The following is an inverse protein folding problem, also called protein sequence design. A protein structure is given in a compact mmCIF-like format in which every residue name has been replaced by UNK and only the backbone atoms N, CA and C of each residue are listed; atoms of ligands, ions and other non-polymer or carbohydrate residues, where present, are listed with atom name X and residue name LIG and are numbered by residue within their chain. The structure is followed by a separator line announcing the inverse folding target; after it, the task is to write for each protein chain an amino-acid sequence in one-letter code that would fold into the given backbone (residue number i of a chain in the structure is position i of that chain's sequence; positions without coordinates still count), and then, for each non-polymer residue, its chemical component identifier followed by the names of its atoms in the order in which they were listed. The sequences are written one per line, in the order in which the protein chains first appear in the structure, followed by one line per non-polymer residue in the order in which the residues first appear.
data_IF_732939054921
#
_entry.id   IF_732939054921
#
_cell.length_a   1.000
_cell.length_b   1.000
_cell.length_c   1.000
_cell.angle_alpha   90.00
_cell.angle_beta   90.00
_cell.angle_gamma   90.00
#
_symmetry.space_group_name_H-M   'P 1'
#
loop_
_entity.id
_entity.type
_entity.pdbx_description
1 polymer ?
#
# COMPACT_ATOMS: atom_id res chain seq x y z
N UNK A 1 45.51 29.39 23.80
CA UNK A 1 45.56 28.17 24.35
C UNK A 1 43.82 27.65 24.06
N UNK A 2 43.79 26.99 22.60
CA UNK A 2 42.41 26.42 22.75
C UNK A 2 42.91 25.86 21.50
N UNK A 3 42.95 24.20 21.48
CA UNK A 3 42.94 23.54 20.11
C UNK A 3 41.45 23.16 19.54
N UNK A 4 41.12 23.67 18.61
CA UNK A 4 39.83 23.39 17.98
C UNK A 4 40.42 21.30 17.22
N UNK A 5 39.92 20.45 17.48
CA UNK A 5 39.85 19.42 16.86
C UNK A 5 39.03 19.15 15.64
N UNK A 6 39.49 19.06 14.84
CA UNK A 6 38.89 18.70 13.40
C UNK A 6 38.63 16.90 13.80
N UNK A 7 37.55 16.58 13.50
CA UNK A 7 37.07 15.16 13.19
C UNK A 7 36.24 15.70 11.76
N UNK A 8 37.08 15.10 11.13
CA UNK A 8 36.55 14.56 9.49
C UNK A 8 35.48 13.18 9.49
N UNK A 9 34.61 13.73 9.70
CA UNK A 9 33.70 12.66 8.79
C UNK A 9 33.58 12.44 7.23
N UNK A 10 34.27 11.61 6.72
CA UNK A 10 34.16 10.84 5.60
C UNK A 10 32.87 9.79 5.82
N UNK A 11 32.35 9.89 4.50
CA UNK A 11 31.59 8.56 4.30
C UNK A 11 30.38 8.77 4.51
N UNK A 12 29.52 9.38 4.03
CA UNK A 12 28.35 8.76 2.64
C UNK A 12 27.49 10.33 2.16
N UNK A 13 28.42 10.20 0.82
CA UNK A 13 27.98 11.32 0.11
C UNK A 13 26.41 10.97 -0.26
N UNK A 14 25.01 11.34 0.15
CA UNK A 14 23.91 10.87 -0.41
C UNK A 14 24.26 11.25 -2.19
N UNK A 15 24.40 10.41 -3.04
CA UNK A 15 24.28 10.72 -4.05
C UNK A 15 23.20 11.86 -4.26
N UNK A 16 23.17 12.93 -5.05
CA UNK A 16 22.79 13.59 -4.98
C UNK A 16 21.36 13.80 -6.54
N UNK A 17 20.04 13.43 -5.77
CA UNK A 17 18.93 13.89 -6.70
C UNK A 17 19.37 14.52 -7.78
N UNK A 18 19.55 13.26 -9.00
CA UNK A 18 19.58 13.81 -10.45
C UNK A 18 18.46 15.11 -10.47
N UNK A 19 17.86 16.26 -9.97
CA UNK A 19 16.39 16.54 -10.74
C UNK A 19 16.85 16.85 -11.81
N UNK A 20 15.64 15.88 -12.87
CA UNK A 20 15.59 16.13 -13.72
C UNK A 20 14.44 17.42 -14.03
N UNK A 21 14.41 18.31 -14.88
CA UNK A 21 14.16 19.40 -15.53
C UNK A 21 13.09 18.18 -16.19
N UNK A 22 11.88 18.83 -15.87
CA UNK A 22 10.53 18.32 -16.15
C UNK A 22 9.97 19.42 -16.99
N UNK A 23 9.40 19.09 -18.45
CA UNK A 23 8.71 20.31 -19.20
C UNK A 23 7.11 19.71 -18.68
N UNK A 24 5.92 20.42 -18.29
CA UNK A 24 4.96 20.44 -17.62
C UNK A 24 3.74 20.77 -18.99
N UNK A 25 2.71 20.60 -18.79
CA UNK A 25 1.53 20.60 -19.94
C UNK A 25 1.72 22.38 -19.54
N UNK A 26 1.65 23.00 -18.55
CA UNK A 26 1.38 24.37 -18.71
C UNK A 26 2.85 25.40 -19.01
N UNK A 27 4.20 25.07 -18.94
CA UNK A 27 5.06 25.52 -19.94
C UNK A 27 4.92 25.55 -21.12
N UNK A 28 4.36 24.48 -22.05
CA UNK A 28 3.77 24.51 -23.64
C UNK A 28 2.44 24.85 -23.75
N UNK A 29 1.79 25.70 -22.80
CA UNK A 29 0.52 25.72 -23.14
C UNK A 29 -0.57 25.01 -23.79
N UNK A 30 -0.48 23.83 -23.03
CA UNK A 30 -1.12 22.94 -23.69
C UNK A 30 -2.55 22.44 -22.55
N UNK A 31 -3.52 22.90 -23.36
CA UNK A 31 -5.20 22.84 -22.89
C UNK A 31 -5.00 21.08 -22.68
N UNK A 32 -5.66 21.21 -21.39
CA UNK A 32 -5.90 19.71 -20.45
C UNK A 32 -7.25 19.55 -19.63
N UNK A 33 -8.41 20.65 -20.27
CA UNK A 33 -9.26 20.55 -19.49
C UNK A 33 -10.27 19.43 -20.80
N UNK A 34 -9.83 18.31 -21.43
CA UNK A 34 -10.31 17.35 -21.95
C UNK A 34 -9.85 16.19 -20.75
N UNK A 35 -8.87 16.01 -19.93
CA UNK A 35 -8.75 15.34 -19.64
C UNK A 35 -9.77 15.43 -18.18
N UNK A 36 -10.08 13.48 -17.79
CA UNK A 36 -11.39 13.03 -17.37
C UNK A 36 -10.59 12.10 -16.29
N UNK A 37 -11.19 12.50 -15.14
CA UNK A 37 -10.56 11.67 -13.86
C UNK A 37 -10.95 10.06 -13.71
N UNK A 38 -9.37 9.82 -13.68
CA UNK A 38 -9.36 7.83 -13.66
C UNK A 38 -9.04 7.53 -12.65
N UNK A 39 -9.62 6.85 -11.26
CA UNK A 39 -9.66 5.99 -10.23
C UNK A 39 -8.97 4.66 -10.61
N UNK A 40 -8.16 4.06 -11.46
CA UNK A 40 -7.13 3.05 -11.81
C UNK A 40 -5.88 3.74 -11.35
N UNK A 41 -5.30 3.31 -10.04
CA UNK A 41 -3.97 3.33 -9.57
C UNK A 41 -3.40 2.11 -9.21
N UNK A 42 -2.32 1.59 -9.03
CA UNK A 42 -1.65 0.85 -8.77
C UNK A 42 -0.04 0.87 -8.70
N UNK A 43 0.64 0.15 -7.44
CA UNK A 43 2.05 0.57 -7.93
C UNK A 43 2.58 -0.58 -9.02
N UNK A 44 3.69 0.51 -9.58
CA UNK A 44 3.98 -0.34 -11.13
C UNK A 44 5.20 -1.42 -10.92
N UNK A 45 5.22 -1.80 -11.87
CA UNK A 45 5.90 -3.46 -12.08
C UNK A 45 7.12 -3.53 -12.98
N UNK A 46 6.96 -2.38 -13.63
CA UNK A 46 7.92 -2.48 -14.73
C UNK A 46 7.84 -1.01 -15.42
N UNK A 47 8.91 -0.85 -16.70
CA UNK A 47 9.35 0.29 -17.11
C UNK A 47 9.24 -0.19 -18.62
N UNK A 48 8.45 0.65 -19.52
CA UNK A 48 8.29 0.31 -20.68
C UNK A 48 8.67 1.80 -21.39
N UNK A 49 9.31 1.63 -22.33
CA UNK A 49 10.11 2.67 -23.03
C UNK A 49 9.16 2.37 -24.54
N UNK A 50 8.65 2.95 -25.22
CA UNK A 50 7.77 2.69 -26.30
C UNK A 50 8.09 4.46 -27.31
N UNK A 51 8.80 3.59 -28.50
CA UNK A 51 8.77 4.69 -29.93
C UNK A 51 7.38 5.02 -30.46
N UNK A 52 7.22 5.98 -30.19
CA UNK A 52 5.75 7.52 -30.82
C UNK A 52 6.40 7.53 -31.92
N UNK A 53 6.27 7.18 -33.35
CA UNK A 53 6.62 7.44 -34.74
C UNK A 53 5.30 8.60 -35.27
N UNK A 54 5.97 9.58 -35.60
CA UNK A 54 5.39 11.29 -36.14
C UNK A 54 5.18 10.32 -37.73
N UNK A 55 4.27 10.61 -38.41
CA UNK A 55 3.49 10.41 -39.40
C UNK A 55 4.73 11.54 -40.34
N UNK A 56 4.62 10.78 -41.65
CA UNK A 56 5.79 11.28 -42.84
C UNK A 56 5.62 12.43 -42.97
N UNK A 57 4.33 12.93 -43.28
CA UNK A 57 3.56 14.24 -43.32
C UNK A 57 3.88 15.47 -42.24
N UNK A 58 4.21 14.64 -41.27
CA UNK A 58 4.44 15.78 -39.80
C UNK A 58 6.22 15.67 -40.03
N UNK A 59 6.68 16.19 -40.94
CA UNK A 59 8.13 16.50 -41.09
C UNK A 59 8.54 17.60 -40.40
N UNK A 60 9.22 17.87 -39.22
CA UNK A 60 9.84 19.34 -39.12
C UNK A 60 8.47 19.97 -37.49
N UNK A 61 7.88 19.44 -36.78
CA UNK A 61 7.12 19.55 -35.67
C UNK A 61 8.25 19.48 -34.61
N UNK A 62 8.43 20.66 -33.65
CA UNK A 62 9.20 21.10 -32.62
C UNK A 62 8.72 19.42 -31.93
N UNK A 63 9.20 19.49 -30.61
CA UNK A 63 9.06 18.54 -29.74
C UNK A 63 7.88 19.05 -29.01
N UNK A 64 7.44 20.31 -28.72
CA UNK A 64 6.42 21.06 -28.19
C UNK A 64 5.26 20.64 -29.15
N UNK A 65 4.89 21.20 -30.25
CA UNK A 65 3.99 20.35 -31.09
C UNK A 65 3.84 18.81 -31.27
N UNK A 66 4.65 17.83 -30.97
CA UNK A 66 4.68 16.64 -30.48
C UNK A 66 3.87 16.45 -30.17
N UNK A 67 4.12 16.47 -28.81
CA UNK A 67 3.48 16.67 -27.09
C UNK A 67 2.22 16.85 -27.36
N UNK A 68 1.90 17.94 -27.73
CA UNK A 68 0.51 18.52 -28.18
C UNK A 68 -0.49 17.62 -29.09
N UNK A 69 0.38 17.55 -29.70
CA UNK A 69 -0.84 16.06 -30.82
C UNK A 69 -0.71 15.17 -30.37
N UNK A 70 0.48 14.22 -29.47
CA UNK A 70 0.05 13.07 -28.66
C UNK A 70 -1.00 13.37 -27.63
N UNK A 71 -1.06 14.19 -26.92
CA UNK A 71 -2.28 14.20 -25.89
C UNK A 71 -3.46 14.70 -26.88
N UNK A 72 -3.58 15.89 -27.87
CA UNK A 72 -5.29 15.86 -28.54
C UNK A 72 -5.58 14.77 -29.42
N UNK A 73 -4.50 13.85 -29.98
CA UNK A 73 -4.49 12.54 -30.58
C UNK A 73 -5.45 11.43 -29.62
N UNK A 74 -4.64 11.37 -28.29
CA UNK A 74 -4.91 10.17 -27.62
C UNK A 74 -6.07 10.45 -26.57
N UNK A 75 -6.57 11.69 -25.98
CA UNK A 75 -7.38 12.57 -25.22
C UNK A 75 -8.85 12.92 -25.87
N UNK A 76 -8.54 13.61 -26.77
CA UNK A 76 -9.61 14.04 -27.58
C UNK A 76 -10.33 13.35 -28.79
N UNK A 77 -9.50 12.76 -29.35
CA UNK A 77 -9.91 11.60 -30.64
C UNK A 77 -9.95 10.24 -30.51
N UNK A 78 -8.91 9.89 -29.56
CA UNK A 78 -9.25 8.17 -29.07
C UNK A 78 -9.93 8.13 -27.86
N UNK A 79 -9.95 9.08 -27.22
CA UNK A 79 -11.01 9.40 -25.54
C UNK A 79 -10.75 8.68 -24.90
N UNK A 80 -9.40 8.57 -24.33
CA UNK A 80 -8.20 7.97 -23.25
C UNK A 80 -8.80 9.33 -22.12
N UNK A 81 -8.88 9.00 -20.99
CA UNK A 81 -9.20 9.68 -19.64
C UNK A 81 -8.29 10.68 -19.37
N UNK A 82 -7.00 10.24 -19.75
CA UNK A 82 -5.88 11.31 -20.40
C UNK A 82 -4.60 10.67 -21.28
N UNK A 83 -3.68 11.19 -20.97
CA UNK A 83 -2.39 10.81 -22.27
C UNK A 83 -2.12 9.02 -21.18
N UNK A 84 -2.11 8.47 -22.38
CA UNK A 84 -1.41 6.95 -21.70
C UNK A 84 0.18 6.67 -21.57
N UNK A 85 0.66 7.70 -21.35
CA UNK A 85 1.99 7.57 -21.14
C UNK A 85 2.22 8.27 -19.71
N UNK A 86 3.29 8.09 -18.70
CA UNK A 86 3.61 8.98 -17.90
C UNK A 86 4.33 10.10 -17.99
N UNK A 87 5.46 9.40 -18.86
CA UNK A 87 6.86 10.55 -19.51
C UNK A 87 6.78 10.44 -20.69
N UNK A 88 6.58 11.15 -21.60
CA UNK A 88 7.26 11.41 -23.23
C UNK A 88 8.90 12.10 -22.74
N UNK A 89 10.03 11.50 -23.70
CA UNK A 89 11.10 12.40 -23.96
C UNK A 89 11.08 12.16 -25.40
N UNK A 90 11.99 13.49 -26.11
CA UNK A 90 12.07 14.18 -27.20
C UNK A 90 13.35 13.18 -27.87
N UNK A 91 13.45 13.58 -29.03
CA UNK A 91 15.01 13.34 -29.72
C UNK A 91 16.00 13.87 -28.83
N UNK A 92 15.69 15.48 -28.43
CA UNK A 92 16.71 16.32 -27.96
C UNK A 92 17.59 16.10 -26.65
N UNK A 93 16.09 15.38 -25.59
CA UNK A 93 16.36 14.63 -24.43
C UNK A 93 15.77 15.19 -23.82
N UNK A 94 14.77 15.83 -23.88
CA UNK A 94 13.97 17.13 -23.37
C UNK A 94 12.61 16.22 -22.97
N UNK A 95 12.37 16.41 -21.29
CA UNK A 95 11.15 15.16 -20.59
C UNK A 95 10.02 16.06 -20.40
N UNK A 96 9.22 15.32 -21.14
CA UNK A 96 8.15 16.46 -20.87
C UNK A 96 7.15 14.64 -19.77
N UNK A 97 6.42 15.59 -18.53
CA UNK A 97 4.98 15.03 -17.83
C UNK A 97 4.08 14.56 -18.97
N UNK A 98 3.85 13.32 -18.31
CA UNK A 98 2.22 12.64 -19.06
C UNK A 98 1.40 13.14 -18.58
N UNK A 99 0.67 11.82 -17.72
CA UNK A 99 -0.60 11.85 -17.36
C UNK A 99 -0.40 12.65 -15.25
N UNK A 100 -1.95 12.84 -15.71
CA UNK A 100 -1.80 13.47 -13.63
C UNK A 100 -1.23 12.34 -12.56
N UNK A 101 -1.78 11.34 -12.98
CA UNK A 101 -1.90 10.11 -11.72
C UNK A 101 -0.18 9.78 -11.58
N UNK A 102 0.39 10.47 -12.44
CA UNK A 102 1.84 10.38 -12.03
C UNK A 102 2.27 8.32 -12.09
N UNK A 103 3.44 8.02 -11.46
CA UNK A 103 3.28 7.13 -11.84
C UNK A 103 2.60 5.85 -11.25
N UNK A 104 2.05 5.93 -10.33
CA UNK A 104 0.70 5.26 -9.78
C UNK A 104 -0.64 4.81 -10.39
N UNK A 105 -0.60 5.95 -11.74
CA UNK A 105 -1.68 5.94 -12.47
C UNK A 105 -1.53 4.59 -13.29
N UNK A 106 -2.47 3.29 -13.15
CA UNK A 106 -2.58 2.04 -13.77
C UNK A 106 -2.40 2.38 -15.24
N UNK A 107 -1.68 2.05 -16.07
CA UNK A 107 -1.66 1.37 -17.39
C UNK A 107 -1.74 -0.12 -18.06
N UNK A 108 -2.55 -0.37 -18.78
CA UNK A 108 -2.27 -1.74 -19.00
C UNK A 108 -2.04 -1.50 -20.94
N UNK A 109 -1.21 -2.52 -21.00
CA UNK A 109 -0.90 -3.03 -22.21
C UNK A 109 -0.81 -4.49 -22.47
N UNK A 110 -1.51 -4.58 -23.21
CA UNK A 110 -2.20 -6.03 -23.48
C UNK A 110 -0.78 -6.90 -24.52
N UNK A 111 -0.34 -7.92 -23.62
CA UNK A 111 0.83 -8.66 -24.44
C UNK A 111 1.74 -8.58 -23.58
N UNK A 112 1.73 -6.72 -22.25
CA UNK A 112 2.76 -6.79 -21.56
C UNK A 112 2.63 -6.79 -20.18
N UNK A 113 1.57 -6.22 -19.64
CA UNK A 113 0.84 -6.31 -18.46
C UNK A 113 0.07 -5.28 -17.90
N UNK A 114 -0.15 -5.27 -16.60
CA UNK A 114 -1.35 -4.47 -16.54
C UNK A 114 -0.93 -3.26 -15.64
N UNK A 115 0.03 -3.08 -14.81
CA UNK A 115 0.46 -1.79 -14.16
C UNK A 115 2.25 -1.86 -14.66
N UNK A 116 2.32 -1.12 -15.97
CA UNK A 116 3.72 -0.54 -15.83
C UNK A 116 3.93 0.77 -16.08
N UNK A 117 4.98 1.84 -15.92
CA UNK A 117 5.35 2.52 -16.52
C UNK A 117 5.88 2.65 -18.01
N UNK A 118 4.85 3.81 -18.59
CA UNK A 118 4.95 3.95 -20.41
C UNK A 118 5.77 5.05 -20.61
N UNK A 119 6.51 5.13 -21.22
CA UNK A 119 8.05 6.50 -21.18
C UNK A 119 7.60 6.61 -22.96
N UNK A 120 6.81 7.46 -23.26
CA UNK A 120 6.98 7.87 -24.72
C UNK A 120 8.03 8.11 -26.01
N UNK A 121 8.83 7.76 -26.16
CA UNK A 121 9.73 7.98 -26.73
C UNK A 121 9.18 8.51 -28.85
N UNK A 122 9.35 10.22 -28.54
CA UNK A 122 8.87 10.80 -30.15
C UNK A 122 10.13 10.68 -30.96
N UNK A 123 10.35 10.14 -31.64
CA UNK A 123 10.62 9.73 -32.83
C UNK A 123 10.13 9.38 -34.59
N UNK A 124 10.81 9.42 -35.42
CA UNK A 124 10.37 9.55 -36.83
C UNK A 124 10.38 8.05 -37.21
N UNK A 125 9.40 7.97 -37.97
CA UNK A 125 9.09 6.71 -38.80
C UNK A 125 10.61 5.62 -39.21
N UNK A 126 11.60 6.89 -39.99
CA UNK A 126 12.31 6.09 -40.16
C UNK A 126 13.63 5.77 -38.99
N UNK A 127 13.57 5.94 -38.03
CA UNK A 127 14.54 6.24 -36.65
C UNK A 127 14.06 4.64 -36.08
N UNK A 128 15.51 3.68 -36.23
CA UNK A 128 15.61 2.02 -35.69
C UNK A 128 16.51 2.01 -35.01
N UNK A 129 16.53 3.22 -33.60
CA UNK A 129 17.16 3.86 -32.36
C UNK A 129 16.94 4.85 -31.62
N UNK A 130 17.29 5.26 -30.28
CA UNK A 130 17.58 6.14 -29.44
C UNK A 130 18.72 7.40 -30.11
N UNK A 131 17.93 8.69 -30.54
CA UNK A 131 19.46 9.35 -30.47
C UNK A 131 20.27 9.35 -29.66
N UNK A 132 21.57 10.35 -29.64
CA UNK A 132 22.59 10.13 -28.58
C UNK A 132 21.88 10.90 -27.19
N UNK A 133 21.67 12.09 -27.44
CA UNK A 133 20.66 13.02 -26.14
C UNK A 133 19.32 12.30 -26.07
N UNK A 134 18.54 11.54 -26.52
CA UNK A 134 17.48 10.67 -26.35
C UNK A 134 17.47 9.39 -25.31
N UNK A 135 18.65 9.25 -25.99
CA UNK A 135 18.96 7.69 -24.89
C UNK A 135 19.60 8.07 -23.49
N UNK A 136 20.43 9.39 -23.37
CA UNK A 136 21.36 10.12 -22.36
C UNK A 136 19.57 10.26 -21.04
N UNK A 137 18.99 11.00 -21.75
CA UNK A 137 17.73 11.16 -20.94
C UNK A 137 17.19 10.27 -20.41
N UNK A 138 16.91 9.13 -21.20
CA UNK A 138 15.96 7.99 -20.93
C UNK A 138 17.21 6.96 -19.86
N UNK A 139 18.18 7.13 -19.93
CA UNK A 139 19.24 7.07 -19.03
C UNK A 139 18.96 7.27 -17.61
N UNK A 140 18.85 8.63 -17.42
CA UNK A 140 18.39 9.27 -16.28
C UNK A 140 17.12 9.22 -15.82
N UNK A 141 16.07 9.28 -16.70
CA UNK A 141 14.82 9.21 -16.02
C UNK A 141 14.10 7.63 -16.05
N UNK A 142 14.96 6.66 -16.52
CA UNK A 142 14.26 5.37 -16.02
C UNK A 142 15.84 4.66 -15.25
N UNK A 143 16.17 5.64 -14.72
CA UNK A 143 17.15 5.33 -13.27
C UNK A 143 16.33 5.61 -12.06
N UNK A 144 15.68 7.26 -12.63
CA UNK A 144 15.06 7.63 -11.39
C UNK A 144 13.75 7.03 -10.96
N UNK A 145 12.72 6.98 -11.85
CA UNK A 145 11.61 5.90 -11.92
C UNK A 145 11.81 4.97 -11.42
N UNK A 146 12.80 3.84 -11.54
CA UNK A 146 13.23 2.80 -10.93
C UNK A 146 13.65 2.87 -9.31
N UNK A 147 13.96 3.78 -9.43
CA UNK A 147 14.88 3.99 -7.57
C UNK A 147 13.25 4.63 -7.07
N UNK A 148 12.94 5.46 -7.36
CA UNK A 148 11.18 5.33 -6.68
C UNK A 148 10.45 4.88 -6.79
N UNK A 149 10.19 3.80 -7.93
CA UNK A 149 8.68 2.68 -7.60
C UNK A 149 9.61 1.48 -7.05
N UNK A 150 11.36 0.90 -6.76
CA UNK A 150 11.51 0.09 -6.32
C UNK A 150 11.14 -0.94 -7.39
N UNK A 151 11.55 -0.78 -8.75
CA UNK A 151 11.16 -1.33 -10.18
C UNK A 151 12.66 -2.24 -9.95
N UNK A 152 12.84 -3.39 -10.61
CA UNK A 152 14.11 -4.03 -10.59
C UNK A 152 14.34 -3.42 -12.28
N UNK A 153 15.15 -2.86 -12.34
CA UNK A 153 16.19 -2.57 -13.58
C UNK A 153 15.92 -3.60 -14.56
N UNK A 154 16.09 -4.77 -14.25
CA UNK A 154 15.56 -5.64 -15.39
C UNK A 154 14.21 -5.96 -16.15
N UNK A 155 13.62 -4.89 -15.05
CA UNK A 155 11.98 -4.89 -15.65
C UNK A 155 11.78 -3.54 -16.45
N UNK A 156 13.48 -3.09 -17.12
CA UNK A 156 12.91 -1.76 -18.07
C UNK A 156 13.33 -3.08 -19.50
N UNK A 157 12.29 -2.05 -20.41
CA UNK A 157 12.12 -2.73 -21.94
C UNK A 157 11.45 -1.78 -22.72
N UNK A 158 11.83 -2.34 -23.91
CA UNK A 158 11.45 -1.55 -25.24
C UNK A 158 9.88 -1.67 -26.03
N UNK A 159 9.27 -1.46 -26.30
CA UNK A 159 7.84 -2.35 -27.13
C UNK A 159 7.24 -1.13 -28.19
N UNK A 160 6.84 -1.64 -28.93
CA UNK A 160 5.98 -1.45 -29.80
C UNK A 160 4.61 -0.81 -29.38
N UNK A 161 3.97 0.08 -29.08
CA UNK A 161 2.68 0.22 -28.69
C UNK A 161 1.55 0.05 -29.94
N UNK A 162 0.22 -0.34 -29.96
CA UNK A 162 -0.50 0.63 -30.57
C UNK A 162 -1.96 0.75 -30.08
N UNK A 163 -2.83 1.19 -30.97
CA UNK A 163 -4.44 1.60 -30.01
C UNK A 163 -5.27 0.97 -31.14
N UNK A 164 -5.41 -0.31 -30.28
CA UNK A 164 -6.58 -0.97 -31.04
C UNK A 164 -8.08 -0.57 -30.22
N UNK A 165 -8.70 -0.01 -31.39
CA UNK A 165 -10.59 -0.02 -30.80
C UNK A 165 -11.06 -1.18 -30.52
N UNK A 166 -12.17 -1.23 -29.13
CA UNK A 166 -12.66 -2.59 -28.95
C UNK A 166 -14.04 -2.06 -29.26
N UNK A 167 -14.45 -3.21 -30.28
CA UNK A 167 -15.79 -2.57 -30.83
C UNK A 167 -16.85 -2.74 -30.41
N UNK A 168 -17.08 -3.70 -29.27
CA UNK A 168 -17.81 -3.62 -28.17
C UNK A 168 -17.99 -2.78 -27.25
N UNK A 169 -16.91 -2.72 -26.53
CA UNK A 169 -16.76 -1.28 -25.45
C UNK A 169 -16.71 0.05 -25.88
N UNK A 170 -16.58 0.25 -27.76
CA UNK A 170 -16.16 1.32 -28.02
C UNK A 170 -14.76 2.29 -27.53
N UNK A 171 -14.45 1.25 -26.10
CA UNK A 171 -12.77 1.60 -26.06
C UNK A 171 -11.39 1.56 -26.53
N UNK A 172 -10.46 2.29 -26.43
CA UNK A 172 -9.58 1.83 -26.70
C UNK A 172 -8.31 1.63 -26.23
N UNK A 173 -8.14 0.16 -26.68
CA UNK A 173 -6.91 -0.43 -25.25
C UNK A 173 -5.40 -0.53 -26.80
N UNK A 174 -4.23 -0.46 -25.18
CA UNK A 174 -2.90 -0.36 -25.70
C UNK A 174 -2.63 -2.09 -26.29
N UNK A 175 -2.10 -1.89 -27.12
CA UNK A 175 -1.45 -3.44 -27.76
C UNK A 175 -0.32 -3.62 -27.97
N UNK A 176 0.47 -4.33 -27.35
CA UNK A 176 2.25 -5.28 -28.27
C UNK A 176 2.20 -5.16 -28.87
N UNK A 177 2.89 -4.71 -29.99
CA UNK A 177 3.55 -4.48 -31.51
C UNK A 177 5.26 -4.11 -31.89
N UNK A 178 5.09 -5.48 -32.56
CA UNK A 178 6.57 -5.52 -32.83
C UNK A 178 7.65 -4.30 -33.63
N UNK A 179 8.52 -3.84 -32.90
CA UNK A 179 9.73 -2.98 -33.55
C UNK A 179 10.62 -3.44 -34.12
N UNK A 180 11.21 -2.73 -35.08
CA UNK A 180 12.57 -2.90 -35.63
C UNK A 180 13.74 -1.78 -36.04
N UNK A 181 15.00 -2.70 -35.10
CA UNK A 181 16.43 -1.69 -34.87
C UNK A 181 16.68 -2.29 -34.34
N UNK A 182 17.77 -1.50 -33.43
CA UNK A 182 18.83 -1.50 -32.29
C UNK A 182 18.19 -0.89 -31.06
N UNK A 183 17.18 -1.11 -31.39
CA UNK A 183 16.39 -0.41 -29.87
C UNK A 183 16.73 -1.41 -28.52
N UNK A 184 16.81 -2.45 -28.64
CA UNK A 184 16.84 -3.27 -27.60
C UNK A 184 18.19 -3.42 -27.11
N UNK A 185 19.12 -3.53 -28.28
CA UNK A 185 20.46 -2.96 -27.47
C UNK A 185 20.75 -1.52 -26.70
N UNK A 186 19.67 -1.21 -27.43
CA UNK A 186 20.00 0.79 -26.09
C UNK A 186 19.44 0.55 -25.30
N UNK A 187 18.37 -0.48 -25.25
CA UNK A 187 17.73 -0.22 -23.73
C UNK A 187 18.37 -0.90 -22.67
N UNK A 188 18.83 -2.33 -23.45
CA UNK A 188 20.21 -3.19 -22.52
C UNK A 188 21.12 -2.36 -22.28
N UNK A 189 21.52 -1.63 -22.71
CA UNK A 189 22.26 -0.36 -21.88
C UNK A 189 21.77 0.73 -21.15
N UNK A 190 20.67 1.17 -21.05
CA UNK A 190 19.83 1.49 -20.70
C UNK A 190 19.71 1.10 -18.99
N UNK A 191 18.83 -0.14 -19.07
CA UNK A 191 18.86 -1.14 -17.52
C UNK A 191 19.73 -1.55 -17.16
N UNK A 192 21.12 -2.09 -18.05
CA UNK A 192 22.61 -1.73 -17.34
C UNK A 192 23.13 -0.92 -16.51
N UNK A 193 23.07 0.56 -17.12
CA UNK A 193 23.81 1.69 -16.36
C UNK A 193 22.39 1.77 -15.31
N UNK A 194 21.10 1.65 -15.30
CA UNK A 194 20.19 1.81 -14.20
C UNK A 194 20.77 0.63 -13.12
N UNK A 195 21.03 -0.40 -13.56
CA UNK A 195 21.57 -1.41 -12.35
C UNK A 195 22.50 -0.55 -11.80
N UNK A 196 23.89 0.00 -12.26
CA UNK A 196 24.51 0.22 -12.08
C UNK A 196 24.08 1.65 -11.07
N UNK A 197 23.68 2.44 -10.51
CA UNK A 197 23.27 3.19 -10.08
C UNK A 197 21.54 2.70 -8.93
N UNK A 198 21.62 1.76 -9.03
CA UNK A 198 20.16 0.97 -8.74
C UNK A 198 20.66 1.53 -6.74
N UNK A 199 19.46 1.85 -6.00
CA UNK A 199 19.22 2.30 -4.34
C UNK A 199 18.15 2.60 -4.26
N UNK A 200 17.30 2.00 -4.56
CA UNK A 200 15.61 2.46 -4.29
C UNK A 200 15.69 3.01 -2.88
N UNK A 201 15.13 4.04 -3.09
CA UNK A 201 14.70 4.78 -1.57
C UNK A 201 13.05 4.77 -1.07
N UNK A 202 13.15 4.39 -0.30
CA UNK A 202 11.85 3.72 0.54
C UNK A 202 10.77 5.26 0.25
N UNK A 203 9.45 5.11 -0.03
CA UNK A 203 8.34 6.09 -0.33
C UNK A 203 8.35 6.57 1.19
N UNK A 204 7.96 7.78 1.62
CA UNK A 204 7.50 7.97 2.71
C UNK A 204 5.83 8.24 2.57
N UNK A 205 5.10 8.04 3.44
CA UNK A 205 3.88 8.28 3.31
C UNK A 205 3.26 8.61 4.73
N UNK A 206 2.66 9.80 4.33
CA UNK A 206 2.21 10.78 5.33
C UNK A 206 0.63 10.75 5.22
N UNK A 207 0.20 10.27 6.77
CA UNK A 207 -1.56 10.54 6.93
C UNK A 207 -2.15 11.47 7.76
N UNK A 208 -3.10 11.71 7.44
CA UNK A 208 -3.61 12.27 8.83
C UNK A 208 -5.04 11.37 9.46
N UNK A 209 -5.12 11.06 10.79
CA UNK A 209 -6.05 10.92 11.56
C UNK A 209 -7.07 11.58 11.72
N UNK A 210 -8.54 11.82 11.23
CA UNK A 210 -9.16 12.83 11.00
C UNK A 210 -10.12 12.80 12.59
N UNK A 211 -10.67 11.12 12.69
CA UNK A 211 -11.38 10.55 13.52
C UNK A 211 -11.47 8.97 13.98
N UNK A 212 -11.94 8.51 14.94
CA UNK A 212 -12.39 7.65 15.45
C UNK A 212 -13.26 7.05 15.64
N UNK A 213 -14.14 6.47 14.92
CA UNK A 213 -15.43 6.47 15.29
C UNK A 213 -16.14 5.19 15.62
N UNK A 214 -16.59 5.06 16.90
CA UNK A 214 -16.68 3.71 17.55
C UNK A 214 -18.31 3.66 17.06
N UNK A 215 -18.85 2.05 17.83
CA UNK A 215 -20.06 1.78 18.07
C UNK A 215 -20.61 2.80 19.04
N UNK A 216 -21.98 3.37 18.45
CA UNK A 216 -22.96 3.99 19.61
C UNK A 216 -23.47 3.38 20.55
N UNK A 217 -23.56 1.88 20.28
CA UNK A 217 -24.74 0.84 20.72
C UNK A 217 -23.54 0.09 21.28
N UNK A 218 -23.56 0.08 23.25
CA UNK A 218 -22.99 -1.20 23.56
C UNK A 218 -23.24 -2.69 22.99
N UNK A 219 -21.89 -3.41 23.37
CA UNK A 219 -21.49 -4.19 21.83
C UNK A 219 -21.43 -5.77 22.93
N UNK A 220 -22.72 -6.69 23.03
CA UNK A 220 -22.32 -7.94 23.56
C UNK A 220 -20.51 -8.31 23.60
N UNK A 221 -20.63 -8.65 24.61
CA UNK A 221 -18.85 -9.77 24.84
C UNK A 221 -18.82 -10.87 23.64
N UNK A 222 -17.86 -10.71 23.21
CA UNK A 222 -17.16 -11.83 22.25
C UNK A 222 -17.34 -11.84 21.09
N UNK A 223 -18.90 -10.82 20.44
CA UNK A 223 -19.09 -10.64 19.88
C UNK A 223 -18.05 -9.53 18.39
N UNK A 224 -18.19 -10.20 17.25
CA UNK A 224 -17.71 -8.94 16.16
C UNK A 224 -18.44 -7.43 16.43
N UNK A 225 -17.31 -6.62 16.00
CA UNK A 225 -17.65 -5.33 15.80
C UNK A 225 -16.55 -4.20 15.37
N UNK A 226 -17.66 -3.88 14.14
CA UNK A 226 -16.15 -2.36 13.62
C UNK A 226 -16.37 -1.27 14.40
N UNK A 227 -14.71 -0.54 13.93
CA UNK A 227 -15.03 0.64 14.34
C UNK A 227 -14.11 1.66 13.10
N UNK A 228 -14.58 2.26 12.89
CA UNK A 228 -13.85 3.34 11.91
C UNK A 228 -13.48 4.32 11.79
N UNK A 229 -12.10 4.56 10.98
CA UNK A 229 -11.17 5.47 11.15
C UNK A 229 -11.38 6.53 9.79
N UNK A 230 -11.74 7.67 10.39
CA UNK A 230 -11.55 8.71 8.96
C UNK A 230 -10.00 9.32 8.83
N UNK A 231 -9.50 8.72 7.55
CA UNK A 231 -8.23 9.51 7.16
C UNK A 231 -7.78 10.01 6.22
N UNK A 232 -7.13 10.91 5.88
CA UNK A 232 -6.51 11.60 4.55
C UNK A 232 -5.36 11.25 4.48
N UNK A 233 -4.79 11.24 3.44
CA UNK A 233 -3.18 11.00 2.93
C UNK A 233 -2.85 12.29 2.59
N UNK A 234 -1.84 12.46 3.57
CA UNK A 234 -1.36 13.78 2.92
C UNK A 234 -0.56 13.96 2.52
N UNK A 235 0.31 12.81 2.30
CA UNK A 235 1.27 12.21 1.20
C UNK A 235 1.36 12.54 -0.17
N UNK A 236 2.19 11.97 -0.95
CA UNK A 236 2.38 12.38 -2.18
C UNK A 236 2.08 10.89 -3.26
N UNK A 237 2.29 10.11 -1.87
CA UNK A 237 1.91 8.58 -2.76
C UNK A 237 0.66 7.42 -2.33
N UNK A 238 0.21 7.05 -3.35
CA UNK A 238 -1.05 6.05 -3.04
C UNK A 238 -0.84 5.20 -1.85
N UNK A 239 -1.41 4.73 -1.10
CA UNK A 239 -1.32 3.72 0.33
C UNK A 239 -2.01 2.76 -0.21
N UNK A 240 -2.03 1.28 -0.18
CA UNK A 240 -2.65 0.19 -1.21
C UNK A 240 -3.03 -0.88 0.10
N UNK A 241 -3.71 -1.41 0.23
CA UNK A 241 -3.94 -2.44 0.99
C UNK A 241 -3.59 -3.81 1.27
N UNK A 242 -3.13 -4.33 -0.08
CA UNK A 242 -1.88 -5.46 -0.45
C UNK A 242 -0.89 -5.35 -1.04
N UNK A 243 -0.11 -3.78 -0.15
CA UNK A 243 1.30 -3.60 -0.29
C UNK A 243 1.78 -3.21 0.63
N UNK A 244 3.37 -3.16 0.86
CA UNK A 244 3.98 -2.64 1.36
C UNK A 244 3.86 -1.33 2.28
N UNK A 245 2.61 -0.31 1.34
CA UNK A 245 2.84 1.02 1.87
C UNK A 245 1.23 1.01 2.86
N UNK A 246 0.48 0.08 3.17
CA UNK A 246 -0.25 -0.33 3.86
C UNK A 246 -0.42 0.03 5.43
N UNK A 247 -1.38 0.87 5.82
CA UNK A 247 -1.21 1.43 6.98
C UNK A 247 -1.65 0.35 7.96
N UNK A 248 -0.68 0.22 8.75
CA UNK A 248 -1.42 -0.87 10.25
C UNK A 248 -1.19 -0.08 11.54
N UNK A 249 -2.27 -0.61 12.18
CA UNK A 249 -2.06 -0.38 13.59
C UNK A 249 -1.31 -1.37 14.50
N UNK A 250 -0.34 -0.94 14.88
CA UNK A 250 0.01 -2.20 15.71
C UNK A 250 0.19 -2.05 17.61
N UNK A 251 0.18 -2.84 18.10
CA UNK A 251 -1.02 -2.55 19.91
C UNK A 251 0.78 -1.78 20.43
N UNK A 252 0.13 -0.81 21.12
CA UNK A 252 1.47 -0.11 22.06
C UNK A 252 1.07 -1.23 23.53
N UNK A 253 2.99 -1.90 24.24
CA UNK A 253 2.51 -2.87 25.40
C UNK A 253 2.77 -4.44 24.89
N UNK A 254 3.26 -5.19 25.34
CA UNK A 254 3.31 -6.43 25.19
C UNK A 254 2.43 -7.53 24.86
N UNK A 255 2.13 -8.43 24.63
CA UNK A 255 1.01 -9.57 24.48
C UNK A 255 -0.43 -9.06 23.51
N UNK A 256 -0.60 -10.03 22.99
CA UNK A 256 -1.99 -10.30 21.78
C UNK A 256 -2.74 -8.76 22.26
N UNK A 257 -3.38 -8.46 21.17
CA UNK A 257 -4.63 -7.43 21.08
C UNK A 257 -5.42 -7.77 22.04
N UNK A 258 -6.15 -7.45 22.90
CA UNK A 258 -7.77 -7.74 23.57
C UNK A 258 -8.88 -7.56 22.33
N UNK A 259 -8.35 -6.64 21.02
CA UNK A 259 -9.41 -6.70 20.07
C UNK A 259 -8.95 -7.91 19.21
N UNK A 260 -8.15 -8.78 18.93
CA UNK A 260 -7.70 -9.58 17.93
C UNK A 260 -8.69 -10.63 17.35
N UNK A 261 -8.96 -10.78 16.57
CA UNK A 261 -9.68 -11.03 15.31
C UNK A 261 -9.20 -12.09 14.48
N UNK A 262 -9.08 -13.60 14.50
CA UNK A 262 -8.65 -14.11 14.19
C UNK A 262 -8.66 -14.22 11.82
N UNK A 263 -7.91 -14.30 11.63
CA UNK A 263 -8.15 -14.29 9.84
C UNK A 263 -8.33 -12.82 9.38
N UNK A 264 -8.41 -12.02 10.13
CA UNK A 264 -9.05 -10.46 9.71
C UNK A 264 -7.16 -9.68 9.94
N UNK A 265 -6.45 -10.05 11.16
CA UNK A 265 -5.45 -9.26 11.30
C UNK A 265 -4.36 -9.68 10.89
N UNK A 266 -3.68 -9.03 10.70
CA UNK A 266 -1.73 -9.06 10.19
C UNK A 266 -1.18 -10.26 10.84
N UNK A 267 -1.06 -9.36 12.15
CA UNK A 267 -0.74 -10.58 13.58
C UNK A 267 -1.39 -10.54 14.39
N UNK A 268 -1.21 -11.15 15.63
CA UNK A 268 -2.10 -10.85 17.01
C UNK A 268 -2.10 -9.29 17.02
N UNK A 269 -1.01 -8.44 17.18
CA UNK A 269 -0.98 -6.82 17.40
C UNK A 269 -0.83 -6.45 16.73
N UNK A 270 -1.22 -6.72 15.27
CA UNK A 270 -1.36 -5.55 14.08
C UNK A 270 -2.50 -6.40 13.41
N UNK A 271 -3.33 -4.86 13.05
CA UNK A 271 -4.52 -4.72 12.74
C UNK A 271 -4.30 -3.81 11.30
N UNK A 272 -4.44 -3.99 9.86
CA UNK A 272 -4.59 -3.28 9.23
C UNK A 272 -5.87 -2.43 8.92
N UNK A 273 -5.13 -0.70 8.03
CA UNK A 273 -6.16 -0.07 8.29
C UNK A 273 -7.37 -0.06 7.21
N UNK A 274 -6.42 -0.41 5.79
CA UNK A 274 -7.77 -0.68 4.64
C UNK A 274 -7.74 -2.53 4.15
N UNK A 275 -8.47 -3.02 3.71
CA UNK A 275 -8.36 -4.64 3.05
C UNK A 275 -8.11 -4.86 1.72
N UNK A 276 -7.85 -5.95 1.23
CA UNK A 276 -7.34 -6.44 -0.12
C UNK A 276 -8.33 -6.12 -0.51
N UNK A 277 -7.28 -4.62 -1.83
CA UNK A 277 -7.46 -4.45 -3.07
C UNK A 277 -8.17 -2.48 -2.81
N UNK A 278 -8.60 -2.53 -1.53
CA UNK A 278 -8.91 -1.08 -1.03
C UNK A 278 -7.50 -0.38 -0.90
N UNK A 279 -7.85 1.27 -1.82
CA UNK A 279 -6.56 2.41 -1.67
C UNK A 279 -6.95 3.47 -0.87
N UNK A 280 -6.07 4.58 -0.84
CA UNK A 280 -6.35 6.03 -0.33
C UNK A 280 -5.15 6.20 -0.98
N UNK A 281 -5.45 7.34 -2.20
CA UNK A 281 -4.74 8.19 -3.13
C UNK A 281 -4.52 9.57 -2.43
N UNK A 282 -3.15 10.45 -2.81
CA UNK A 282 -2.66 11.29 -2.27
C UNK A 282 -3.61 12.86 -2.69
N UNK A 283 -3.80 13.22 -1.25
CA UNK A 283 -4.88 14.38 -1.04
C UNK A 283 -6.42 13.95 -0.48
N UNK A 284 -6.59 12.63 -0.81
CA UNK A 284 -7.90 12.22 -0.57
C UNK A 284 -8.07 11.97 1.23
N UNK A 285 -9.63 11.89 1.39
CA UNK A 285 -10.18 11.60 2.14
C UNK A 285 -10.95 10.24 2.26
N UNK A 286 -11.17 9.29 3.11
CA UNK A 286 -11.65 8.34 3.16
C UNK A 286 -12.08 7.87 4.92
N UNK A 287 -13.25 7.14 4.98
CA UNK A 287 -13.35 6.02 6.26
C UNK A 287 -13.24 4.35 5.68
N UNK A 288 -12.35 3.89 6.65
CA UNK A 288 -12.18 2.41 7.01
C UNK A 288 -12.88 1.67 7.51
N UNK A 289 -13.74 0.76 7.62
CA UNK A 289 -13.76 -0.23 8.54
C UNK A 289 -13.17 -1.28 9.25
N UNK A 290 -12.82 -1.27 10.55
CA UNK A 290 -11.59 -2.42 11.06
C UNK A 290 -12.37 -3.36 12.35
N UNK A 291 -12.39 -4.41 11.33
CA UNK A 291 -13.52 -5.71 12.28
C UNK A 291 -12.48 -6.34 13.09
N UNK A 292 -13.07 -6.03 14.32
CA UNK A 292 -12.39 -6.41 15.71
C UNK A 292 -13.36 -7.77 16.53
N UNK A 293 -12.40 -8.19 17.48
CA UNK A 293 -12.85 -8.98 18.15
C UNK A 293 -13.24 -7.84 19.36
N UNK A 294 -14.97 -8.05 19.93
CA UNK A 294 -15.14 -7.55 21.43
C UNK A 294 -14.33 -8.53 22.73
N UNK A 295 -14.11 -7.84 23.45
CA UNK A 295 -13.06 -8.80 24.62
C UNK A 295 -13.98 -8.87 25.55
N UNK A 296 -14.16 -10.36 26.12
CA UNK A 296 -15.30 -10.02 27.32
C UNK A 296 -15.07 -9.59 28.74
N UNK A 297 -15.89 -8.85 28.84
CA UNK A 297 -16.04 -8.13 29.82
C UNK A 297 -17.28 -7.21 30.01
N UNK A 298 -17.50 -6.29 31.10
CA UNK A 298 -18.48 -5.11 30.91
C UNK A 298 -17.94 -3.54 31.18
N UNK A 299 -18.53 -2.52 30.14
CA UNK A 299 -18.05 -1.26 30.54
C UNK A 299 -17.09 -0.54 28.75
N UNK A 300 -16.38 0.05 29.20
CA UNK A 300 -15.83 0.65 28.44
C UNK A 300 -14.19 0.11 28.53
N UNK A 301 -13.88 -0.46 27.36
CA UNK A 301 -12.70 -1.23 26.90
C UNK A 301 -11.90 -0.54 25.88
N UNK A 302 -10.63 0.15 26.05
CA UNK A 302 -9.96 0.77 25.31
C UNK A 302 -8.12 0.41 25.13
N UNK A 303 -7.94 0.26 23.73
CA UNK A 303 -6.07 -0.10 23.40
C UNK A 303 -5.74 1.14 22.48
N UNK A 304 -4.58 1.47 22.82
CA UNK A 304 -4.02 2.18 21.29
C UNK A 304 -3.16 1.26 20.73
N UNK A 305 -2.55 1.84 19.38
CA UNK A 305 -1.77 1.45 18.59
C UNK A 305 -0.97 2.43 18.18
N UNK A 306 0.31 2.43 18.25
CA UNK A 306 1.33 3.04 17.00
C UNK A 306 1.01 2.53 15.56
N UNK A 307 1.43 3.71 14.53
CA UNK A 307 0.88 3.80 13.42
C UNK A 307 1.84 3.32 12.41
N UNK A 308 2.25 2.56 11.36
CA UNK A 308 3.12 1.77 10.81
C UNK A 308 2.59 1.54 9.21
N UNK A 309 3.55 1.81 8.60
CA UNK A 309 3.53 1.20 7.07
C UNK A 309 3.72 -0.40 6.95
N UNK A 310 3.21 -1.38 6.59
CA UNK A 310 3.09 -2.79 6.36
C UNK A 310 4.79 -3.13 6.04
N UNK A 311 5.28 -2.02 5.48
CA UNK A 311 7.09 -2.23 4.98
C UNK A 311 7.42 -1.94 6.35
N UNK A 312 6.85 -1.59 7.22
CA UNK A 312 8.09 -1.50 8.27
C UNK A 312 8.35 -0.42 8.99
N UNK A 313 7.73 0.95 8.38
CA UNK A 313 8.37 2.44 8.63
C UNK A 313 7.24 2.84 9.42
N UNK A 314 7.43 3.16 10.47
CA UNK A 314 6.81 3.93 12.12
C UNK A 314 6.67 5.56 11.04
N UNK A 315 5.06 5.49 11.43
CA UNK A 315 5.11 7.32 11.01
C UNK A 315 4.53 7.97 12.38
N UNK A 316 5.39 9.28 12.23
CA UNK A 316 4.94 10.09 13.05
C UNK A 316 3.96 10.78 13.68
N UNK A 317 2.59 10.40 13.98
CA UNK A 317 1.05 10.77 13.96
C UNK A 317 1.38 10.05 15.45
N UNK A 318 0.30 10.94 16.14
CA UNK A 318 -0.11 10.33 17.28
C UNK A 318 -1.13 8.90 17.44
N UNK A 319 -1.08 8.26 18.57
CA UNK A 319 -1.58 6.52 18.94
C UNK A 319 -2.57 6.96 18.91
N UNK A 320 -3.24 5.90 17.63
CA UNK A 320 -4.71 5.81 17.40
C UNK A 320 -5.64 4.43 19.03
N UNK A 321 -6.19 5.21 19.12
CA UNK A 321 -7.06 4.06 20.61
C UNK A 321 -8.46 4.04 19.92
N UNK A 322 -8.63 2.87 19.99
CA UNK A 322 -9.80 1.92 19.78
C UNK A 322 -10.54 1.96 21.06
N UNK A 323 -11.55 2.31 21.10
CA UNK A 323 -12.95 2.33 22.43
C UNK A 323 -14.18 1.58 21.98
N UNK A 324 -14.09 0.45 22.78
CA UNK A 324 -15.50 -0.28 22.52
C UNK A 324 -16.38 -0.38 24.14
N UNK A 325 -17.45 0.01 23.97
CA UNK A 325 -18.56 -0.27 25.51
C UNK A 325 -19.15 -1.22 25.25
N UNK A 326 -18.93 -2.32 26.06
CA UNK A 326 -19.35 -3.86 26.12
C UNK A 326 -20.54 -3.72 27.33
N UNK A 327 -21.25 -4.11 26.13
CA UNK A 327 -23.09 -4.46 27.39
C UNK A 327 -22.75 -4.84 28.44
N UNK A 328 -23.66 -4.95 29.29
CA UNK A 328 -24.10 -5.65 30.53
C UNK A 328 -24.80 -7.14 29.75
N UNK A 329 -24.42 -8.49 30.34
CA UNK A 329 -24.55 -10.17 30.10
C UNK A 329 -24.88 -10.45 30.96
N UNK A 330 -26.12 -11.51 30.77
CA UNK A 330 -26.34 -12.51 31.82
C UNK A 330 -25.52 -13.93 31.61
N UNK A 331 -24.59 -14.37 30.57
CA UNK A 331 -23.83 -15.14 30.58
C UNK A 331 -22.18 -14.82 31.39
N UNK A 332 -22.10 -15.65 32.85
CA UNK A 332 -20.62 -15.15 33.62
C UNK A 332 -19.90 -15.20 33.09
N UNK A 333 -18.85 -14.05 33.24
CA UNK A 333 -17.16 -13.35 32.73
C UNK A 333 -16.40 -14.32 33.78
N UNK A 334 -15.69 -14.59 33.55
CA UNK A 334 -14.92 -15.46 34.50
C UNK A 334 -13.15 -15.12 34.18
N UNK A 335 -11.82 -14.16 34.82
CA UNK A 335 -10.91 -13.54 34.47
C UNK A 335 -10.07 -14.70 35.08
N UNK A 336 -8.71 -15.55 34.67
CA UNK A 336 -8.01 -16.27 35.29
C UNK A 336 -7.12 -15.52 35.53
N UNK A 337 -6.81 -15.88 37.43
CA UNK A 337 -6.04 -15.25 38.76
C UNK A 337 -4.78 -15.48 38.14
N UNK A 338 -3.86 -14.79 38.41
CA UNK A 338 -2.07 -15.10 38.57
C UNK A 338 -2.15 -16.64 39.64
N UNK A 339 -1.56 -17.53 39.34
CA UNK A 339 -1.27 -18.89 39.83
C UNK A 339 0.22 -18.54 40.30
N UNK A 340 0.65 -19.65 41.40
CA UNK A 340 2.25 -19.80 41.52
C UNK A 340 2.95 -20.57 40.34
N UNK A 341 2.50 -21.21 39.73
CA UNK A 341 3.21 -21.77 38.52
C UNK A 341 2.79 -21.09 37.13
N UNK A 342 2.01 -20.05 37.13
CA UNK A 342 1.77 -19.32 35.77
C UNK A 342 0.82 -19.77 35.13
N UNK A 343 0.07 -20.52 35.51
CA UNK A 343 -1.04 -21.17 34.36
C UNK A 343 -2.06 -21.78 35.42
N UNK A 344 -3.21 -22.27 34.89
CA UNK A 344 -4.07 -22.86 35.50
C UNK A 344 -4.41 -24.13 34.25
N UNK A 345 -4.29 -25.30 34.64
CA UNK A 345 -5.09 -26.69 34.11
C UNK A 345 -6.54 -26.52 33.69
N UNK A 346 -6.92 -26.74 32.84
CA UNK A 346 -8.58 -26.85 31.96
C UNK A 346 -8.05 -28.49 31.84
N UNK A 347 -9.50 -29.07 32.56
CA UNK A 347 -10.04 -30.55 32.88
C UNK A 347 -10.85 -31.57 32.21
N UNK A 348 -10.90 -32.37 32.16
CA UNK A 348 -12.20 -33.45 31.11
C UNK A 348 -13.64 -33.20 32.21
N UNK A 349 -13.11 -33.07 33.71
CA UNK A 349 -14.28 -33.20 34.19
C UNK A 349 -13.58 -32.38 35.21
N UNK A 350 -15.34 -32.19 36.70
CA UNK A 350 -15.12 -31.13 37.64
C UNK A 350 -14.36 -31.73 39.05
N UNK A 351 -12.90 -32.40 38.61
CA UNK A 351 -12.72 -33.27 39.45
C UNK A 351 -10.92 -32.55 39.09
N UNK A 352 -10.37 -33.15 40.51
CA UNK A 352 -8.60 -32.52 40.35
C UNK A 352 -8.11 -33.84 40.11
N UNK A 353 -8.39 -35.27 39.62
CA UNK A 353 -8.01 -36.80 39.37
C UNK A 353 -8.56 -36.59 37.87
N UNK A 354 -9.40 -35.40 37.30
CA UNK A 354 -9.90 -35.87 35.54
C UNK A 354 -8.51 -35.27 35.25
N UNK A 355 -8.44 -36.00 33.64
CA UNK A 355 -7.18 -35.26 32.70
C UNK A 355 -7.41 -33.89 32.65
N UNK A 356 -6.22 -33.33 32.70
CA UNK A 356 -5.98 -32.04 31.98
C UNK A 356 -5.78 -32.29 31.02
N UNK A 357 -6.66 -31.01 29.90
CA UNK A 357 -6.09 -31.91 28.38
C UNK A 357 -5.48 -30.21 27.85
N UNK A 358 -5.59 -29.28 28.71
CA UNK A 358 -4.74 -28.16 27.91
C UNK A 358 -4.83 -26.92 29.01
N UNK A 359 -3.88 -26.08 29.24
CA UNK A 359 -3.74 -25.28 29.81
C UNK A 359 -4.27 -23.95 29.62
N UNK A 360 -4.94 -22.70 30.64
CA UNK A 360 -4.80 -20.93 30.31
C UNK A 360 -3.94 -19.99 31.61
N UNK A 361 -3.98 -19.00 30.38
CA UNK A 361 -2.93 -18.68 31.23
C UNK A 361 -3.82 -16.96 31.90
N UNK A 362 -3.11 -16.32 33.26
CA UNK A 362 -3.35 -15.14 33.69
C UNK A 362 -4.30 -14.22 32.96
N UNK A 363 -5.11 -13.57 32.97
CA UNK A 363 -5.64 -12.62 32.40
C UNK A 363 -6.48 -12.48 31.27
N UNK A 364 -6.41 -13.82 30.99
CA UNK A 364 -7.22 -14.65 29.74
C UNK A 364 -8.92 -14.93 30.44
N UNK A 365 -10.12 -14.38 29.85
CA UNK A 365 -11.37 -14.56 29.99
C UNK A 365 -11.97 -15.45 29.36
N UNK A 366 -12.66 -15.66 29.70
CA UNK A 366 -13.87 -17.09 29.31
C UNK A 366 -15.07 -16.70 29.75
N UNK A 367 -16.17 -17.54 28.77
CA UNK A 367 -17.51 -17.61 29.30
C UNK A 367 -17.76 -18.64 30.29
N UNK A 368 -17.90 -18.42 31.59
CA UNK A 368 -19.09 -19.70 31.67
C UNK A 368 -20.13 -20.06 31.87
N UNK A 369 -19.89 -21.42 31.84
CA UNK A 369 -20.90 -22.08 31.21
C UNK A 369 -21.52 -23.52 31.93
N UNK A 370 -20.87 -23.65 32.95
CA UNK A 370 -21.45 -24.37 33.94
C UNK A 370 -20.91 -24.58 35.18
N UNK A 371 -21.84 -24.72 36.41
CA UNK A 371 -21.31 -24.65 37.36
C UNK A 371 -21.81 -26.00 38.30
N UNK A 372 -20.65 -26.89 39.02
CA UNK A 372 -20.73 -28.07 39.42
C UNK A 372 -20.84 -27.94 40.95
N UNK A 373 -21.45 -27.04 41.35
CA UNK A 373 -21.80 -26.97 42.65
C UNK A 373 -20.31 -27.33 43.57
N UNK A 374 -19.28 -27.75 43.49
CA UNK A 374 -17.92 -28.61 44.26
C UNK A 374 -16.82 -27.71 44.01
N UNK A 375 -16.99 -26.14 43.75
CA UNK A 375 -16.20 -25.63 43.54
C UNK A 375 -15.09 -25.36 41.96
N UNK A 376 -15.56 -26.50 40.74
CA UNK A 376 -15.24 -26.53 39.87
C UNK A 376 -16.37 -25.94 38.74
N UNK A 377 -15.79 -25.35 37.63
CA UNK A 377 -16.67 -24.59 36.69
C UNK A 377 -16.00 -24.91 35.51
N UNK A 378 -17.40 -24.83 34.12
CA UNK A 378 -16.82 -24.65 33.17
C UNK A 378 -16.80 -24.06 32.36
N UNK A 379 -15.87 -23.44 31.32
CA UNK A 379 -15.73 -22.44 30.45
C UNK A 379 -15.93 -22.89 29.00
N UNK A 380 -15.71 -22.41 27.88
CA UNK A 380 -16.05 -22.10 26.65
C UNK A 380 -14.51 -22.07 26.39
N UNK A 381 -13.44 -22.62 25.98
CA UNK A 381 -12.14 -22.08 25.19
C UNK A 381 -12.68 -21.38 23.96
N UNK A 382 -11.28 -20.69 23.21
CA UNK A 382 -11.58 -20.28 22.26
C UNK A 382 -11.82 -21.01 20.85
N UNK A 383 -11.79 -22.49 21.09
CA UNK A 383 -12.01 -23.23 19.66
C UNK A 383 -13.06 -24.07 19.73
N UNK A 384 -14.11 -23.66 20.82
CA UNK A 384 -15.52 -23.63 20.80
C UNK A 384 -15.15 -25.16 22.37
N UNK A 385 -14.07 -25.90 22.68
CA UNK A 385 -14.41 -26.82 23.06
C UNK A 385 -14.71 -26.28 24.72
N UNK A 386 -15.06 -27.33 25.88
CA UNK A 386 -15.62 -26.99 26.89
C UNK A 386 -14.70 -27.57 27.86
N UNK A 387 -14.12 -27.21 28.92
CA UNK A 387 -13.70 -27.60 29.96
C UNK A 387 -13.31 -27.01 31.56
N UNK A 388 -13.51 -27.83 32.57
CA UNK A 388 -13.32 -27.58 34.01
C UNK A 388 -11.82 -27.05 34.67
N UNK A 389 -12.57 -26.04 35.09
CA UNK A 389 -11.47 -25.27 35.66
C UNK A 389 -11.56 -25.31 37.46
N UNK A 390 -11.07 -24.70 38.67
CA UNK A 390 -11.51 -24.44 39.77
C UNK A 390 -11.56 -22.93 40.13
N UNK A 391 -12.88 -22.88 40.31
CA UNK A 391 -13.50 -21.26 40.82
C UNK A 391 -12.96 -20.45 41.88
N UNK A 392 -11.89 -20.84 42.61
CA UNK A 392 -10.79 -20.22 43.08
C UNK A 392 -9.80 -19.22 42.63
N UNK A 393 -9.38 -19.72 41.28
CA UNK A 393 -8.45 -19.36 40.46
C UNK A 393 -9.00 -18.14 39.68
N UNK A 394 -9.94 -17.76 39.74
CA UNK A 394 -10.61 -17.08 38.80
C UNK A 394 -11.39 -15.83 39.38
N UNK A 395 -11.86 -14.84 38.81
CA UNK A 395 -12.13 -13.98 38.84
C UNK A 395 -13.68 -13.04 38.60
N UNK A 396 -14.91 -12.95 38.69
CA UNK A 396 -16.05 -12.21 38.04
C UNK A 396 -16.07 -11.26 37.75
N UNK A 397 -16.04 -10.92 36.21
CA UNK A 397 -16.34 -9.60 35.92
C UNK A 397 -17.34 -9.18 35.60
N UNK A 398 -19.16 -9.42 35.65
CA UNK A 398 -20.08 -9.28 35.42
C UNK A 398 -21.14 -9.40 36.97
#
# INVERSE_FOLDING_TARGET
MALSLCLSFGGLTPIKAQDITYITPEDVNLDITATREDSNFSLPTAIVIAPIYSNAEFTGLTPDEQYRGIYFYTVEMLGFNDIPYHYLVSENGDIYLGNKGRDERKIKIDGIGDNVIVIGYMTNKSSGKFSSDGKSALKTLATVIANQNSISPDNISVQGITFLRDQTSKTVVLEKTDIFGSWQSDVLEISTFAKSQYNPIPKEYNIQINQVITPQASVEPGSQVSVSVDVTNIGEWGIYGDSDSQIIFTKRGDGVSQFFLNNSWVSTTQVPLLGDGEYLLPIENSIFDIELKAPLGVGEVTESFDVYTLGGTKLNIDPVTFTVNLAPTDKKIVEIKSTETGTLNVRSAPSSVATSFTQVSPGQRFFQTDDAGNGWIQIQLNDGQVGWIANWYVNYLN
#
